data_IF_247257872074
#
_entry.id   IF_247257872074
#
_cell.length_a   1.000
_cell.length_b   1.000
_cell.length_c   1.000
_cell.angle_alpha   90.00
_cell.angle_beta   90.00
_cell.angle_gamma   90.00
#
_symmetry.space_group_name_H-M   'P 1'
#
loop_
_entity.id
_entity.type
_entity.pdbx_description
1 polymer ?
#
# COMPACT_ATOMS: atom_id res chain seq x y z
N UNK A 1 12.59 -6.41 12.15
CA UNK A 1 12.79 -5.70 13.14
C UNK A 1 11.42 -6.08 14.29
N UNK A 2 11.90 -6.95 15.00
CA UNK A 2 10.40 -7.43 16.05
C UNK A 2 10.50 -6.09 17.14
N UNK A 3 9.84 -5.07 16.73
CA UNK A 3 9.52 -3.83 18.00
C UNK A 3 8.68 -4.99 18.55
N UNK A 4 9.06 -4.94 19.86
CA UNK A 4 8.21 -5.68 20.97
C UNK A 4 6.89 -4.53 21.15
N UNK A 5 5.74 -5.56 21.30
CA UNK A 5 4.34 -4.77 21.06
C UNK A 5 4.40 -3.51 22.01
N UNK A 6 5.08 -2.97 23.36
CA UNK A 6 5.13 -1.72 23.82
C UNK A 6 5.94 -0.71 23.28
N UNK A 7 7.11 -1.18 22.27
CA UNK A 7 7.56 -0.08 21.08
C UNK A 7 6.51 0.10 20.78
N UNK A 8 5.67 -0.19 19.72
CA UNK A 8 4.55 -0.09 18.52
C UNK A 8 3.71 0.70 19.10
N UNK A 9 3.53 0.44 20.90
CA UNK A 9 2.37 1.69 21.33
C UNK A 9 2.79 2.84 21.45
N UNK A 10 3.96 2.72 21.96
CA UNK A 10 4.90 4.43 21.93
C UNK A 10 5.16 4.67 20.93
N UNK A 11 5.29 4.18 19.94
CA UNK A 11 5.55 4.64 18.96
C UNK A 11 4.11 4.88 17.94
N UNK A 12 3.08 4.37 17.96
CA UNK A 12 1.49 5.15 17.84
C UNK A 12 1.53 5.81 18.87
N UNK A 13 1.44 6.48 19.90
CA UNK A 13 1.23 6.99 20.75
C UNK A 13 1.72 8.64 20.68
N UNK A 14 2.44 8.59 20.36
CA UNK A 14 3.93 9.25 19.84
C UNK A 14 3.14 10.27 18.92
N UNK A 15 2.74 8.86 17.86
CA UNK A 15 3.00 10.08 16.04
C UNK A 15 1.16 10.10 15.94
N UNK A 16 0.65 9.42 16.23
CA UNK A 16 -1.16 10.17 17.01
C UNK A 16 -1.57 11.24 17.67
N UNK A 17 -0.69 11.26 18.89
CA UNK A 17 -1.16 12.41 19.78
C UNK A 17 -2.16 11.80 20.50
N UNK A 18 -2.45 10.46 21.03
CA UNK A 18 -3.14 9.62 21.51
C UNK A 18 -2.42 9.23 22.90
N UNK A 19 -3.03 9.12 24.09
CA UNK A 19 -2.83 8.52 25.15
C UNK A 19 -2.50 7.20 25.16
N UNK A 20 -1.36 6.93 25.71
CA UNK A 20 -0.85 5.48 25.77
C UNK A 20 -1.88 4.56 25.97
N UNK A 21 -2.58 4.70 26.71
CA UNK A 21 -3.49 4.01 27.20
C UNK A 21 -4.85 3.51 26.04
N UNK A 22 -5.63 4.58 25.15
CA UNK A 22 -6.12 4.37 24.15
C UNK A 22 -5.67 3.68 23.12
N UNK A 23 -4.62 3.95 22.87
CA UNK A 23 -3.67 2.74 21.83
C UNK A 23 -3.51 1.35 21.89
N UNK A 24 -3.05 1.42 23.25
CA UNK A 24 -3.34 -0.48 23.85
C UNK A 24 -4.62 -0.53 23.32
N UNK A 25 -5.84 -0.07 24.20
CA UNK A 25 -6.63 -0.04 24.07
C UNK A 25 -7.69 -0.56 22.73
N UNK A 26 -6.98 0.46 21.34
CA UNK A 26 -7.53 0.11 19.99
C UNK A 26 -6.26 -1.19 19.91
N UNK A 27 -4.95 -1.38 20.04
CA UNK A 27 -4.72 -2.76 20.02
C UNK A 27 -5.06 -3.85 20.64
N UNK A 28 -5.38 -3.75 21.73
CA UNK A 28 -6.70 -5.04 21.77
C UNK A 28 -8.04 -4.86 21.20
N UNK A 29 -8.52 -3.78 21.04
CA UNK A 29 -9.65 -3.85 19.99
C UNK A 29 -9.85 -4.38 18.73
N UNK A 30 -8.26 -4.25 18.04
CA UNK A 30 -7.77 -4.22 16.57
C UNK A 30 -6.59 -4.72 16.11
N UNK A 31 -6.47 -6.27 16.75
CA UNK A 31 -5.14 -6.40 16.48
C UNK A 31 -4.39 -6.71 15.28
N UNK A 32 -5.52 -6.02 13.96
CA UNK A 32 -4.55 -5.62 12.41
C UNK A 32 -3.78 -4.34 12.55
N UNK A 33 -3.68 -3.80 13.65
CA UNK A 33 -3.32 -2.17 13.84
C UNK A 33 -1.95 -2.94 14.04
N UNK A 34 -1.66 -3.92 14.52
CA UNK A 34 0.00 -4.81 14.80
C UNK A 34 0.64 -4.68 13.61
N UNK A 35 0.18 -5.28 12.82
CA UNK A 35 0.76 -5.59 10.94
C UNK A 35 0.82 -4.23 9.99
N UNK A 36 -0.42 -3.20 10.59
CA UNK A 36 -0.04 -1.97 10.20
C UNK A 36 1.34 -0.96 9.75
N UNK A 37 1.67 -0.18 9.32
CA UNK A 37 3.11 0.80 9.74
C UNK A 37 2.72 1.48 10.19
N UNK A 38 3.42 2.16 11.30
CA UNK A 38 3.14 3.53 12.11
C UNK A 38 2.59 4.40 10.68
N UNK A 39 3.62 4.56 10.10
CA UNK A 39 3.18 6.03 9.36
C UNK A 39 2.27 5.87 8.76
N UNK A 40 2.27 5.07 7.97
CA UNK A 40 0.65 4.77 7.44
C UNK A 40 -0.39 5.00 7.99
N UNK A 41 -0.14 4.99 9.32
CA UNK A 41 -1.53 5.30 10.30
C UNK A 41 -1.60 6.92 10.92
N UNK A 42 -0.06 6.88 10.79
CA UNK A 42 0.07 8.62 11.23
C UNK A 42 -0.77 9.66 10.04
N UNK A 43 -0.37 8.83 8.77
CA UNK A 43 -1.09 9.31 7.41
C UNK A 43 -3.03 9.54 7.82
N UNK A 44 -3.29 8.64 7.78
CA UNK A 44 -4.54 8.20 7.29
C UNK A 44 -5.28 8.96 8.91
N UNK A 45 -4.33 9.21 10.04
CA UNK A 45 -4.74 9.84 11.51
C UNK A 45 -4.95 11.47 11.06
N UNK A 46 -3.71 12.06 10.28
CA UNK A 46 -3.40 13.57 10.11
C UNK A 46 -4.93 14.43 8.92
N UNK A 47 -5.09 12.86 7.82
CA UNK A 47 -5.81 13.06 6.72
C UNK A 47 -7.48 13.32 7.52
N UNK A 48 -7.71 11.89 8.87
CA UNK A 48 -9.14 12.39 9.18
C UNK A 48 -9.58 13.34 9.93
N UNK A 49 -8.17 14.03 10.83
CA UNK A 49 -8.44 15.05 11.79
C UNK A 49 -8.29 16.28 10.86
N UNK A 50 -7.66 16.81 9.51
CA UNK A 50 -8.03 17.61 8.29
C UNK A 50 -9.32 17.57 7.70
N UNK A 51 -10.05 16.33 7.38
CA UNK A 51 -11.04 15.92 7.07
C UNK A 51 -12.54 16.45 8.54
N UNK A 52 -11.53 16.78 9.42
CA UNK A 52 -13.16 16.15 10.60
C UNK A 52 -12.71 18.07 10.36
N UNK A 53 -11.96 18.58 10.96
CA UNK A 53 -11.64 20.22 11.35
C UNK A 53 -12.59 20.80 10.03
N UNK A 54 -12.93 20.60 9.06
CA UNK A 54 -14.27 20.93 8.23
C UNK A 54 -15.20 20.60 8.86
N UNK A 55 -15.80 19.90 9.48
CA UNK A 55 -16.91 19.53 9.79
C UNK A 55 -17.17 19.34 11.38
N UNK A 56 -18.04 20.22 12.18
CA UNK A 56 -18.26 19.73 13.70
C UNK A 56 -19.03 18.66 13.88
N UNK A 57 -19.43 18.22 13.11
CA UNK A 57 -20.41 16.64 13.56
C UNK A 57 -19.16 15.85 13.46
N UNK A 58 -18.28 15.66 12.10
CA UNK A 58 -17.32 14.56 12.24
C UNK A 58 -16.20 14.62 13.12
N UNK A 59 -16.05 15.80 13.81
CA UNK A 59 -14.70 16.52 14.93
C UNK A 59 -15.41 15.61 16.05
N UNK A 60 -16.84 16.17 16.40
CA UNK A 60 -17.56 16.07 17.39
C UNK A 60 -17.15 14.10 17.98
N UNK A 61 -17.64 13.52 16.74
CA UNK A 61 -17.73 12.33 16.11
C UNK A 61 -16.13 11.38 16.47
N UNK A 62 -15.44 11.49 15.98
CA UNK A 62 -13.76 11.70 15.84
C UNK A 62 -13.70 11.84 17.45
N UNK A 63 -13.75 12.77 18.10
CA UNK A 63 -13.52 12.72 19.22
C UNK A 63 -13.67 12.01 20.23
N UNK A 64 -15.08 11.62 20.12
CA UNK A 64 -15.96 10.09 20.94
C UNK A 64 -16.11 8.64 20.50
N UNK A 65 -15.41 8.48 19.68
CA UNK A 65 -14.64 7.40 19.09
C UNK A 65 -14.00 6.18 19.90
N UNK A 66 -14.70 4.98 20.05
CA UNK A 66 -14.17 4.21 20.61
C UNK A 66 -12.97 3.75 20.34
N UNK A 67 -11.79 3.23 20.87
CA UNK A 67 -10.80 3.04 20.38
C UNK A 67 -10.29 1.62 19.24
N UNK A 68 -11.29 0.85 19.63
CA UNK A 68 -11.52 -0.38 18.14
C UNK A 68 -12.10 0.83 17.14
N UNK A 69 -13.16 1.27 16.84
CA UNK A 69 -13.26 2.07 15.96
C UNK A 69 -12.16 2.81 15.64
N UNK A 70 -11.61 3.75 16.51
CA UNK A 70 -10.35 4.59 15.76
C UNK A 70 -9.31 3.23 15.19
N UNK A 71 -9.09 2.38 15.67
CA UNK A 71 -8.17 1.40 14.81
C UNK A 71 -8.58 0.79 13.33
N UNK A 72 -9.77 0.53 13.61
CA UNK A 72 -10.93 0.19 11.96
C UNK A 72 -10.59 1.51 11.06
N UNK A 73 -10.66 2.90 11.51
CA UNK A 73 -10.18 4.03 10.22
C UNK A 73 -8.81 4.24 10.65
N UNK A 74 -7.83 3.70 11.32
CA UNK A 74 -6.54 3.90 10.84
C UNK A 74 -5.91 2.97 10.30
N UNK A 75 -6.68 1.90 10.30
CA UNK A 75 -6.34 0.49 9.11
C UNK A 75 -6.70 0.66 8.23
N UNK A 76 -7.87 1.72 7.61
CA UNK A 76 -8.71 1.20 6.12
C UNK A 76 -7.62 1.77 4.97
N UNK A 77 -8.49 1.00 3.63
CA UNK A 77 -7.58 1.40 2.41
C UNK A 77 -7.70 2.88 2.19
N UNK A 78 -7.05 2.73 1.18
CA UNK A 78 -7.22 3.84 0.52
C UNK A 78 -8.80 4.45 -0.21
N UNK A 79 -9.13 4.01 -0.83
CA UNK A 79 -10.28 3.35 -1.13
C UNK A 79 -11.51 4.03 -0.46
N UNK A 80 -11.62 3.39 0.91
CA UNK A 80 -12.01 3.70 2.08
C UNK A 80 -11.87 5.40 2.24
N UNK A 81 -10.87 5.83 2.54
CA UNK A 81 -10.76 7.13 2.55
C UNK A 81 -11.10 7.73 1.61
N UNK A 82 -10.86 7.89 0.26
CA UNK A 82 -11.31 8.78 -0.73
C UNK A 82 -12.72 8.94 -0.82
N UNK A 83 -13.57 8.10 -0.40
CA UNK A 83 -14.94 8.12 -0.07
C UNK A 83 -15.06 8.94 0.73
N UNK A 84 -14.53 9.19 2.10
CA UNK A 84 -15.06 9.74 3.59
C UNK A 84 -14.31 11.65 2.24
N UNK A 85 -12.94 11.58 1.40
CA UNK A 85 -13.09 12.94 0.82
C UNK A 85 -13.49 13.16 -0.19
N UNK A 86 -14.35 12.12 -0.81
CA UNK A 86 -15.68 12.92 -2.23
C UNK A 86 -17.00 13.31 -1.40
N UNK A 87 -17.33 12.69 0.06
CA UNK A 87 -18.50 13.20 0.64
C UNK A 87 -17.78 14.93 1.17
N UNK A 88 -17.00 14.89 1.96
CA UNK A 88 -16.33 16.18 1.90
C UNK A 88 -16.01 17.40 0.84
N UNK A 89 -15.81 16.65 0.11
CA UNK A 89 -15.74 17.45 -1.32
C UNK A 89 -17.29 18.02 -2.22
N UNK A 90 -17.67 17.08 -2.02
CA UNK A 90 -19.19 17.28 -2.04
C UNK A 90 -20.38 18.12 -1.11
N UNK A 91 -19.83 18.41 0.01
CA UNK A 91 -20.83 18.48 0.92
C UNK A 91 -21.44 17.43 1.70
N UNK A 92 -21.15 16.76 1.39
CA UNK A 92 -21.96 15.34 1.96
C UNK A 92 -21.88 15.17 3.36
N UNK A 93 -21.39 15.53 4.18
CA UNK A 93 -20.39 15.06 5.65
C UNK A 93 -21.12 15.49 6.88
N UNK A 94 -22.95 15.86 6.47
CA UNK A 94 -24.08 15.40 7.23
C UNK A 94 -25.09 14.26 7.02
N UNK A 95 -24.85 13.82 5.75
CA UNK A 95 -25.84 12.28 5.35
C UNK A 95 -25.16 10.80 5.88
N UNK A 96 -23.75 10.83 5.87
CA UNK A 96 -23.36 9.96 6.80
C UNK A 96 -22.27 10.09 7.62
N UNK A 97 -22.59 9.17 8.39
CA UNK A 97 -21.61 9.34 9.59
C UNK A 97 -19.71 8.67 9.01
N UNK A 98 -18.69 8.95 9.92
CA UNK A 98 -17.82 8.48 9.25
C UNK A 98 -17.95 7.14 9.21
N UNK A 99 -18.13 6.37 10.11
CA UNK A 99 -18.04 4.87 10.64
C UNK A 99 -19.24 4.42 9.00
N UNK A 100 -20.59 4.78 9.12
CA UNK A 100 -21.19 4.35 7.72
C UNK A 100 -20.51 4.08 6.18
N UNK A 101 -20.04 5.14 5.77
CA UNK A 101 -19.02 5.41 4.75
C UNK A 101 -17.98 4.44 4.53
N UNK A 102 -17.75 4.25 5.63
CA UNK A 102 -16.27 3.53 5.58
C UNK A 102 -16.36 1.58 5.26
N UNK A 103 -17.64 1.66 5.95
CA UNK A 103 -18.71 0.12 6.29
C UNK A 103 -19.10 -0.12 4.84
N UNK A 104 -19.70 0.53 3.83
CA UNK A 104 -20.17 0.19 2.99
C UNK A 104 -19.56 -0.23 1.83
N UNK A 105 -19.81 -1.54 1.27
CA UNK A 105 -19.05 -2.25 0.21
C UNK A 105 -18.73 -1.11 -1.22
N UNK A 106 -17.92 -1.07 -1.93
CA UNK A 106 -17.80 -0.36 -2.76
C UNK A 106 -18.77 -0.19 -3.75
N UNK A 107 -19.61 -1.47 -3.99
CA UNK A 107 -20.42 -1.08 -4.91
C UNK A 107 -21.62 -0.45 -4.67
N UNK A 108 -22.18 -0.66 -2.72
CA UNK A 108 -23.31 -0.02 -2.01
C UNK A 108 -22.84 1.59 -2.26
N UNK A 109 -21.59 1.79 -1.85
CA UNK A 109 -20.95 3.46 -2.13
C UNK A 109 -21.46 4.15 -3.62
N UNK A 110 -20.93 3.15 -4.63
CA UNK A 110 -21.13 3.53 -5.96
C UNK A 110 -22.59 3.65 -6.37
N UNK A 111 -23.39 2.67 -5.99
CA UNK A 111 -25.07 2.89 -6.16
C UNK A 111 -25.19 4.40 -5.25
N UNK A 112 -24.93 4.44 -3.99
CA UNK A 112 -25.67 5.36 -3.56
C UNK A 112 -24.84 6.85 -3.84
N UNK A 113 -23.62 7.03 -3.98
CA UNK A 113 -22.97 7.75 -4.63
C UNK A 113 -22.27 7.77 -6.32
N UNK A 114 -23.15 7.83 -7.44
CA UNK A 114 -22.58 7.47 -8.66
C UNK A 114 -21.60 8.08 -9.52
N UNK A 115 -21.48 9.58 -8.96
CA UNK A 115 -20.29 10.70 -9.11
C UNK A 115 -18.96 10.01 -8.53
N UNK A 116 -18.98 9.09 -7.41
CA UNK A 116 -17.96 8.53 -6.74
C UNK A 116 -16.67 7.80 -8.03
N UNK A 117 -16.98 7.34 -8.87
CA UNK A 117 -16.22 6.39 -9.68
C UNK A 117 -15.52 7.66 -10.29
N UNK A 118 -16.54 8.28 -10.87
CA UNK A 118 -15.72 9.36 -11.89
C UNK A 118 -14.74 10.43 -11.04
N UNK A 119 -15.25 10.51 -9.92
CA UNK A 119 -14.35 11.47 -9.13
C UNK A 119 -13.02 10.64 -8.47
N UNK A 120 -13.18 9.15 -8.67
CA UNK A 120 -11.72 9.33 -7.75
C UNK A 120 -11.06 8.67 -9.33
N UNK A 121 -11.30 8.85 -10.46
CA UNK A 121 -10.36 8.59 -11.68
C UNK A 121 -9.97 10.25 -11.92
N UNK A 122 -10.43 11.01 -11.65
CA UNK A 122 -10.03 12.50 -11.60
C UNK A 122 -8.71 12.74 -11.03
N UNK A 123 -7.70 13.53 -11.24
CA UNK A 123 -6.34 13.71 -10.04
C UNK A 123 -7.25 14.53 -9.17
N UNK A 124 -8.01 15.22 -8.69
CA UNK A 124 -8.60 16.12 -7.43
C UNK A 124 -8.95 14.77 -6.18
N UNK A 125 -9.57 13.56 -6.92
CA UNK A 125 -10.05 12.49 -6.43
C UNK A 125 -9.04 11.59 -5.90
N UNK A 126 -7.80 11.61 -6.01
CA UNK A 126 -6.99 10.72 -5.67
C UNK A 126 -5.52 11.76 -6.04
N UNK A 127 -5.02 12.99 -5.49
CA UNK A 127 -3.69 13.03 -5.14
C UNK A 127 -3.68 12.08 -4.36
N UNK A 128 -3.03 11.14 -4.69
CA UNK A 128 -2.50 10.38 -4.23
C UNK A 128 -1.35 10.81 -2.79
N UNK A 129 -1.68 10.78 -1.79
CA UNK A 129 -0.31 11.22 -0.96
C UNK A 129 0.93 9.84 -1.64
N UNK A 130 1.56 10.22 -2.20
CA UNK A 130 2.31 8.89 -2.51
C UNK A 130 3.01 8.28 -1.28
N UNK A 131 2.24 7.04 -0.77
CA UNK A 131 2.70 6.26 0.09
C UNK A 131 4.06 5.80 0.23
N UNK A 132 5.16 6.74 0.95
CA UNK A 132 6.50 6.29 0.75
C UNK A 132 6.69 5.00 0.35
N UNK A 133 5.94 3.94 1.16
CA UNK A 133 6.02 2.91 0.85
C UNK A 133 5.73 1.86 -0.25
N UNK A 134 5.01 2.71 -1.09
CA UNK A 134 4.48 2.05 -2.46
C UNK A 134 5.41 2.55 -3.17
N UNK A 135 5.98 3.89 -3.02
CA UNK A 135 7.02 4.66 -3.74
C UNK A 135 8.26 3.87 -3.56
N UNK A 136 8.82 3.59 -2.22
CA UNK A 136 9.66 3.17 -2.04
C UNK A 136 9.98 1.66 -2.81
N UNK A 137 9.14 0.95 -2.80
CA UNK A 137 8.59 -0.49 -3.25
C UNK A 137 8.37 -0.13 -4.52
N UNK A 138 7.55 0.69 -5.35
CA UNK A 138 8.31 1.32 -6.82
C UNK A 138 9.54 1.20 -7.20
N UNK A 139 10.42 1.54 -6.73
CA UNK A 139 11.60 2.58 -6.26
C UNK A 139 12.61 0.84 -6.45
N UNK A 140 11.97 -0.16 -5.41
CA UNK A 140 13.00 -1.36 -5.58
C UNK A 140 12.81 -2.20 -6.51
N UNK A 141 11.27 -2.45 -6.58
CA UNK A 141 10.57 -2.97 -7.99
C UNK A 141 11.64 -2.59 -9.01
N UNK A 142 11.32 -0.91 -9.50
CA UNK A 142 12.52 -0.89 -11.21
C UNK A 142 13.58 -1.03 -10.79
N UNK A 143 13.79 -0.60 -9.78
CA UNK A 143 15.99 -1.27 -9.36
C UNK A 143 16.06 -2.40 -9.58
N UNK A 144 15.04 -3.66 -9.13
CA UNK A 144 15.43 -4.92 -9.65
C UNK A 144 15.06 -5.39 -11.08
N UNK A 145 14.07 -4.26 -11.29
CA UNK A 145 13.70 -5.03 -12.94
C UNK A 145 15.13 -4.33 -13.67
N UNK A 146 15.61 -2.90 -13.88
CA UNK A 146 16.64 -2.34 -14.20
C UNK A 146 17.63 -3.01 -14.01
N UNK A 147 17.99 -4.02 -12.59
CA UNK A 147 19.59 -5.09 -12.17
C UNK A 147 19.13 -5.98 -12.99
N UNK A 148 17.85 -6.21 -13.20
CA UNK A 148 17.84 -7.84 -14.36
C UNK A 148 18.02 -7.70 -16.04
N UNK A 149 17.84 -5.91 -15.88
CA UNK A 149 18.37 -5.42 -17.59
C UNK A 149 19.57 -5.30 -17.59
N UNK A 150 20.34 -5.18 -16.10
CA UNK A 150 21.67 -5.08 -16.53
C UNK A 150 23.16 -6.13 -16.44
N UNK A 151 21.97 -7.20 -15.77
CA UNK A 151 22.78 -8.72 -16.18
C UNK A 151 22.96 -8.95 -17.01
N UNK A 152 23.98 -8.45 -17.66
CA UNK A 152 24.40 -9.29 -19.54
C UNK A 152 23.76 -10.20 -19.80
N UNK A 153 24.05 -10.37 -21.31
CA UNK A 153 23.22 -11.35 -21.75
C UNK A 153 24.41 -12.84 -22.05
N UNK A 154 25.52 -12.37 -21.02
CA UNK A 154 26.76 -13.01 -21.19
C UNK A 154 26.36 -14.28 -20.83
N UNK A 155 25.07 -15.04 -20.63
CA UNK A 155 24.69 -16.11 -20.25
C UNK A 155 24.55 -16.71 -21.51
N UNK A 156 23.87 -16.25 -22.84
CA UNK A 156 23.69 -16.78 -23.94
C UNK A 156 24.96 -16.64 -24.50
N UNK A 157 25.60 -15.66 -24.88
CA UNK A 157 27.10 -15.34 -25.15
C UNK A 157 27.97 -16.54 -24.94
N UNK A 158 28.02 -16.53 -23.77
CA UNK A 158 28.68 -18.02 -22.90
C UNK A 158 28.55 -19.41 -23.68
N UNK A 159 27.20 -19.15 -23.52
CA UNK A 159 26.04 -20.47 -24.16
C UNK A 159 26.34 -20.75 -25.99
N UNK A 160 26.45 -19.63 -26.32
CA UNK A 160 26.47 -19.56 -28.32
C UNK A 160 28.16 -20.13 -28.31
N UNK A 161 28.72 -19.50 -27.80
CA UNK A 161 30.76 -19.80 -28.02
C UNK A 161 30.38 -21.40 -27.11
N UNK A 162 30.05 -22.34 -26.01
CA UNK A 162 30.00 -23.63 -26.11
C UNK A 162 29.47 -24.03 -27.19
N UNK A 163 28.31 -23.91 -27.59
CA UNK A 163 27.87 -24.34 -28.57
C UNK A 163 28.47 -24.56 -29.78
N UNK A 164 29.18 -23.82 -30.35
CA UNK A 164 30.08 -23.57 -31.84
C UNK A 164 31.12 -24.32 -31.47
N UNK A 165 31.97 -24.59 -29.88
CA UNK A 165 33.26 -25.43 -29.69
C UNK A 165 32.64 -26.42 -29.78
N UNK A 166 31.93 -27.08 -29.11
CA UNK A 166 30.86 -28.81 -29.36
C UNK A 166 30.34 -28.75 -30.94
N UNK A 167 30.65 -28.25 -31.56
CA UNK A 167 30.15 -28.68 -32.79
C UNK A 167 31.02 -28.95 -33.48
N UNK A 168 32.34 -27.88 -33.75
CA UNK A 168 33.50 -27.88 -34.28
C UNK A 168 34.26 -29.12 -33.91
N UNK A 169 33.59 -29.78 -32.13
CA UNK A 169 34.56 -30.79 -32.09
C UNK A 169 34.10 -32.73 -33.10
N UNK A 170 32.70 -32.23 -33.16
CA UNK A 170 31.70 -33.46 -33.42
C UNK A 170 32.74 -33.54 -34.71
N UNK A 171 32.96 -32.48 -35.87
CA UNK A 171 33.33 -32.73 -36.95
C UNK A 171 34.33 -33.14 -37.42
N UNK A 172 34.80 -33.13 -36.48
CA UNK A 172 36.29 -33.11 -36.09
C UNK A 172 36.99 -34.95 -36.18
N UNK A 173 36.24 -34.97 -35.47
CA UNK A 173 35.73 -36.88 -35.40
C UNK A 173 35.59 -37.51 -36.53
N UNK A 174 34.50 -37.05 -37.16
CA UNK A 174 33.87 -38.20 -38.14
C UNK A 174 35.37 -38.11 -39.59
N UNK A 175 35.77 -36.99 -39.29
CA UNK A 175 36.72 -36.66 -40.60
C UNK A 175 38.08 -37.64 -40.29
N UNK A 176 38.27 -38.97 -39.29
CA UNK A 176 39.37 -39.39 -38.67
C UNK A 176 38.91 -41.11 -39.45
N UNK A 177 37.56 -41.59 -39.81
CA UNK A 177 37.66 -42.61 -40.03
C UNK A 177 37.80 -43.67 -41.15
N UNK A 178 38.26 -42.33 -42.14
CA UNK A 178 38.63 -43.43 -43.98
C UNK A 178 39.61 -43.31 -44.21
N UNK A 179 41.05 -43.85 -43.14
CA UNK A 179 42.22 -44.52 -43.48
C UNK A 179 42.78 -45.50 -42.81
N UNK A 180 41.73 -46.44 -43.28
CA UNK A 180 42.62 -47.84 -42.26
C UNK A 180 41.85 -49.00 -43.60
N UNK A 181 42.69 -49.00 -44.48
CA UNK A 181 42.71 -50.13 -45.58
C UNK A 181 42.74 -52.03 -45.29
#
# INVERSE_FOLDING_TARGET
HEGTLAAKVAALSSELGLPRDTVAAMVVAKPTVLGSRVDKMARVWAQLQSLAGTSSVWTTKLARMSPGSLGLLLTMSSSRLARLRYLAANGMRGHLSLSTAVIFSELEFNHKFPGFAAWAASDDGVSPIPDASEEEERREQAAEVARRRREPAATTAARAKAAEASAKANHTAAAGMDSTV
#
